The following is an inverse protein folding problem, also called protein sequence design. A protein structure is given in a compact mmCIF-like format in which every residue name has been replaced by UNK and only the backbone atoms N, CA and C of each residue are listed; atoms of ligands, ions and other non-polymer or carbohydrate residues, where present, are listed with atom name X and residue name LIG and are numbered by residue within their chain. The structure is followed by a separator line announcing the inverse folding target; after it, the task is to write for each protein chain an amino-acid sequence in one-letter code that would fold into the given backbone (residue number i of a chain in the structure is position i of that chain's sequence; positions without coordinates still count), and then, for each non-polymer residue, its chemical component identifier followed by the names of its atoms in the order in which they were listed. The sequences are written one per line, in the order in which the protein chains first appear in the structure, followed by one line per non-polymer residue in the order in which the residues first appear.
data_IF_304975990819
#
_entry.id   IF_304975990819
#
_cell.length_a   1.000
_cell.length_b   1.000
_cell.length_c   1.000
_cell.angle_alpha   90.00
_cell.angle_beta   90.00
_cell.angle_gamma   90.00
#
_symmetry.space_group_name_H-M   'P 1'
#
loop_
_entity.id
_entity.type
_entity.pdbx_description
1 polymer ?
#
# COMPACT_ATOMS: atom_id res chain seq x y z
N UNK A 1 13.22 7.31 1.78
CA UNK A 1 12.85 8.96 0.46
C UNK A 1 13.46 8.39 -0.70
N UNK A 2 14.38 7.64 -1.29
CA UNK A 2 14.21 7.18 -2.40
C UNK A 2 13.10 7.22 -3.18
N UNK A 3 12.39 6.35 -2.89
CA UNK A 3 11.10 5.57 -3.84
C UNK A 3 10.36 6.90 -3.79
N UNK A 4 10.13 7.59 -2.91
CA UNK A 4 8.72 9.14 -3.21
C UNK A 4 9.23 10.08 -4.14
N UNK A 5 11.16 9.93 -4.41
CA UNK A 5 11.80 10.98 -5.47
C UNK A 5 11.45 10.23 -6.87
N UNK A 6 11.60 8.78 -7.04
CA UNK A 6 11.67 8.52 -8.09
C UNK A 6 9.70 8.37 -8.67
N UNK A 7 9.00 8.47 -7.75
CA UNK A 7 7.32 8.19 -8.02
C UNK A 7 6.79 10.10 -8.77
N UNK A 8 7.79 10.66 -7.57
CA UNK A 8 7.39 12.10 -8.18
C UNK A 8 7.80 12.49 -9.71
N UNK A 9 8.95 11.93 -10.19
CA UNK A 9 9.55 12.23 -11.34
C UNK A 9 9.12 11.48 -12.22
N UNK A 10 8.83 10.47 -12.04
CA UNK A 10 7.77 9.70 -13.25
C UNK A 10 6.35 10.07 -13.53
N UNK A 11 5.60 10.23 -12.47
CA UNK A 11 4.31 11.15 -12.62
C UNK A 11 4.80 12.38 -13.42
N UNK A 12 5.80 13.22 -13.19
CA UNK A 12 5.68 14.18 -14.16
C UNK A 12 6.47 13.95 -14.95
N UNK A 13 7.10 12.71 -15.98
CA UNK A 13 7.26 12.51 -16.86
C UNK A 13 5.78 12.01 -17.97
N UNK A 14 5.06 11.01 -16.82
CA UNK A 14 4.01 10.83 -17.27
C UNK A 14 2.96 12.28 -17.85
N UNK A 15 2.91 12.82 -16.97
CA UNK A 15 1.96 14.32 -17.22
C UNK A 15 2.82 14.93 -18.58
N UNK A 16 3.94 14.91 -18.96
CA UNK A 16 4.32 15.42 -19.97
C UNK A 16 4.13 15.00 -20.98
N UNK A 17 4.26 13.65 -21.26
CA UNK A 17 3.70 12.55 -22.27
C UNK A 17 2.47 12.13 -22.39
N UNK A 18 1.56 12.18 -21.64
CA UNK A 18 0.29 11.62 -21.68
C UNK A 18 -1.02 12.96 -21.18
N UNK A 19 -0.29 13.65 -20.70
CA UNK A 19 -1.09 14.82 -20.16
C UNK A 19 -1.89 14.21 -19.05
N UNK A 20 -2.68 15.38 -18.21
CA UNK A 20 -3.16 15.44 -17.03
C UNK A 20 -3.53 14.32 -15.95
N UNK A 21 -4.74 13.18 -17.68
CA UNK A 21 -5.41 12.33 -16.81
C UNK A 21 -4.58 10.93 -16.56
N UNK A 22 -3.09 10.81 -16.96
CA UNK A 22 -2.75 9.64 -17.02
C UNK A 22 -1.95 9.76 -15.08
N UNK A 23 -1.83 10.75 -14.89
CA UNK A 23 -0.91 10.63 -13.43
C UNK A 23 -1.96 10.93 -12.56
N UNK A 24 -3.26 11.59 -12.48
CA UNK A 24 -4.82 11.69 -12.11
C UNK A 24 -4.96 10.32 -12.22
N UNK A 25 -5.43 9.18 -13.32
CA UNK A 25 -5.78 8.00 -12.94
C UNK A 25 -5.02 6.93 -12.37
N UNK A 26 -3.28 6.99 -12.19
CA UNK A 26 -2.43 6.46 -11.40
C UNK A 26 -2.42 6.63 -10.01
N UNK A 27 -2.64 7.66 -9.28
CA UNK A 27 -3.08 8.11 -8.05
C UNK A 27 -4.16 7.85 -7.51
N UNK A 28 -5.41 7.67 -8.66
CA UNK A 28 -6.65 6.94 -8.09
C UNK A 28 -6.45 5.27 -7.84
N UNK A 29 -5.51 4.73 -8.84
CA UNK A 29 -5.71 3.51 -8.38
C UNK A 29 -4.32 3.00 -7.44
N UNK A 30 -3.64 3.78 -7.16
CA UNK A 30 -2.84 3.79 -6.07
C UNK A 30 -3.92 4.07 -4.34
N UNK A 31 -4.71 4.83 -4.57
CA UNK A 31 -5.55 4.90 -3.23
C UNK A 31 -6.63 4.10 -3.31
N UNK A 32 -6.41 3.82 -4.41
CA UNK A 32 -8.00 2.40 -4.40
C UNK A 32 -7.13 0.96 -4.00
N UNK A 33 -6.04 0.51 -4.31
CA UNK A 33 -5.15 -0.10 -3.07
C UNK A 33 -4.93 -0.27 -2.46
N UNK A 34 -4.83 1.03 -1.73
CA UNK A 34 -4.61 1.38 -0.31
C UNK A 34 -5.69 0.90 0.69
N UNK A 35 -7.00 0.86 -0.20
CA UNK A 35 -8.57 1.50 0.68
C UNK A 35 -9.17 -0.17 0.40
N UNK A 36 -8.44 -1.19 -0.09
CA UNK A 36 -8.96 -2.24 0.19
C UNK A 36 -9.64 -2.74 1.12
N UNK A 37 -10.67 -3.15 1.67
CA UNK A 37 -11.29 -3.58 2.50
C UNK A 37 -10.33 -4.73 3.24
N UNK A 38 -9.44 -5.39 4.44
CA UNK A 38 -9.29 -6.11 5.06
C UNK A 38 -9.90 -6.46 6.26
N UNK A 39 -10.02 -7.25 7.02
CA UNK A 39 -10.37 -7.43 8.19
C UNK A 39 -9.72 -7.23 8.97
N UNK A 40 -9.88 -6.32 10.27
CA UNK A 40 -9.87 -5.53 10.94
C UNK A 40 -8.18 -6.45 11.79
N UNK A 41 -7.93 -7.29 11.72
CA UNK A 41 -6.68 -8.07 11.74
C UNK A 41 -5.56 -8.74 11.21
N UNK A 42 -6.23 -8.33 9.70
CA UNK A 42 -4.75 -8.46 9.04
C UNK A 42 -4.69 -7.05 8.34
N UNK A 43 -3.55 -6.71 8.81
CA UNK A 43 -2.99 -5.40 8.11
C UNK A 43 -2.31 -5.58 6.39
N UNK A 44 -2.73 -4.62 5.96
CA UNK A 44 -2.95 -4.52 4.32
C UNK A 44 -1.24 -4.82 4.06
N UNK A 45 -0.70 -5.89 3.24
CA UNK A 45 0.68 -5.90 2.74
C UNK A 45 0.94 -5.50 1.86
N UNK A 46 -0.04 -4.29 0.91
CA UNK A 46 0.00 -3.39 0.38
C UNK A 46 0.37 -4.22 -1.33
N UNK A 47 0.94 -5.44 -1.50
CA UNK A 47 1.05 -6.15 -2.87
C UNK A 47 -0.08 -5.62 -4.34
N UNK A 48 -1.07 -4.96 -3.84
CA UNK A 48 -1.53 -4.27 -5.01
C UNK A 48 -1.45 -2.66 -5.30
N UNK A 49 -0.79 -2.20 -4.79
CA UNK A 49 0.24 -1.07 -4.70
C UNK A 49 1.63 -1.64 -5.21
N UNK A 50 2.26 -2.54 -4.87
CA UNK A 50 3.74 -2.65 -5.30
C UNK A 50 3.29 -3.25 -6.73
N UNK A 51 2.46 -3.93 -7.32
CA UNK A 51 2.24 -4.27 -8.91
C UNK A 51 1.98 -3.32 -9.46
N UNK A 52 1.22 -1.84 -8.68
CA UNK A 52 1.11 -1.19 -9.82
C UNK A 52 2.26 -0.10 -10.13
N UNK A 53 3.31 -0.29 -9.12
CA UNK A 53 4.30 0.70 -9.14
C UNK A 53 5.55 -0.23 -9.69
N UNK A 54 5.56 -1.22 -10.19
CA UNK A 54 6.21 -2.54 -10.75
C UNK A 54 7.47 -3.11 -9.94
N UNK A 55 7.18 -3.10 -8.09
CA UNK A 55 8.22 -3.39 -7.22
C UNK A 55 7.95 -4.58 -6.86
N UNK A 56 7.01 -5.44 -7.44
CA UNK A 56 6.50 -6.79 -6.70
C UNK A 56 8.31 -7.89 -6.40
N UNK A 57 9.09 -7.45 -7.38
CA UNK A 57 10.28 -8.43 -7.47
C UNK A 57 11.51 -7.77 -6.50
N UNK A 58 11.14 -6.42 -6.03
CA UNK A 58 12.36 -5.55 -5.34
C UNK A 58 11.60 -6.27 -3.65
N UNK A 59 13.14 -6.82 -3.29
CA UNK A 59 12.84 -7.07 -1.68
C UNK A 59 13.73 -6.34 -0.97
N UNK A 60 13.11 -5.12 -0.36
CA UNK A 60 13.76 -3.65 0.77
C UNK A 60 14.41 -4.60 2.15
N UNK A 61 14.64 -3.74 2.39
CA UNK A 61 15.51 -4.04 4.11
C UNK A 61 14.15 -3.94 5.04
N UNK A 62 13.13 -3.22 4.47
CA UNK A 62 12.03 -3.28 5.74
C UNK A 62 11.30 -4.74 5.25
N UNK A 63 11.50 -5.89 4.54
CA UNK A 63 11.16 -6.69 3.88
C UNK A 63 11.49 -8.19 4.92
N UNK A 64 12.92 -7.56 5.27
CA UNK A 64 13.56 -8.37 5.88
C UNK A 64 13.90 -8.37 7.27
N UNK A 65 13.76 -6.83 7.90
CA UNK A 65 14.02 -6.35 9.13
C UNK A 65 12.07 -6.14 9.87
N UNK A 66 11.32 -6.87 9.08
CA UNK A 66 9.79 -6.93 9.89
C UNK A 66 9.60 -6.06 10.88
N UNK A 67 9.78 -4.86 10.98
CA UNK A 67 9.60 -3.85 11.73
C UNK A 67 8.10 -3.62 12.37
N UNK A 68 8.07 -3.66 12.77
CA UNK A 68 6.54 -3.31 14.19
C UNK A 68 5.89 -2.77 13.30
N UNK A 69 5.92 -2.07 12.23
CA UNK A 69 4.85 -1.23 11.03
C UNK A 69 4.51 -2.45 9.97
N UNK A 70 5.25 -3.10 9.77
CA UNK A 70 5.14 -4.11 8.69
C UNK A 70 4.94 -5.93 9.22
N UNK A 71 4.76 -5.60 10.81
CA UNK A 71 4.81 -7.00 11.22
C UNK A 71 3.03 -7.72 11.00
N UNK A 72 3.10 -8.85 10.47
CA UNK A 72 1.94 -9.66 10.13
C UNK A 72 1.77 -9.84 11.44
N UNK A 73 0.99 -9.29 12.55
CA UNK A 73 0.55 -9.72 14.14
C UNK A 73 -0.82 -10.57 13.76
N UNK A 74 -0.68 -11.93 14.25
CA UNK A 74 -2.43 -12.27 14.19
C UNK A 74 -2.54 -12.32 15.56
N UNK A 75 -3.51 -11.47 15.72
CA UNK A 75 -4.55 -11.39 17.12
C UNK A 75 -5.42 -12.79 16.94
N UNK A 76 -6.26 -12.99 18.25
CA UNK A 76 -7.02 -13.97 17.90
C UNK A 76 -8.32 -13.10 17.40
N UNK A 77 -8.80 -13.73 15.86
CA UNK A 77 -9.33 -12.91 15.19
C UNK A 77 -11.20 -12.64 15.57
N UNK A 78 -11.11 -13.47 16.57
CA UNK A 78 -12.92 -13.04 17.35
C UNK A 78 -12.42 -11.82 18.31
N UNK A 79 -11.59 -11.87 18.98
CA UNK A 79 -11.68 -10.37 19.93
C UNK A 79 -10.94 -9.54 18.92
N UNK A 80 -10.69 -9.57 18.24
CA UNK A 80 -10.28 -8.31 17.19
C UNK A 80 -11.62 -7.71 16.40
N UNK A 81 -12.48 -8.27 16.23
CA UNK A 81 -13.40 -8.29 15.40
C UNK A 81 -14.15 -7.74 16.39
N UNK A 82 -14.94 -7.79 17.46
CA UNK A 82 -15.43 -7.70 18.50
C UNK A 82 -14.99 -6.20 19.15
N UNK A 83 -13.92 -5.91 19.36
CA UNK A 83 -13.32 -4.53 19.60
C UNK A 83 -13.79 -3.37 18.56
N UNK A 84 -13.50 -4.29 17.14
CA UNK A 84 -13.69 -3.20 16.05
C UNK A 84 -15.32 -2.67 15.62
N UNK A 85 -16.25 -3.66 16.61
CA UNK A 85 -17.60 -3.73 16.49
C UNK A 85 -18.36 -2.89 17.33
N UNK A 86 -17.06 -2.92 18.62
CA UNK A 86 -17.54 -2.08 19.86
C UNK A 86 -18.83 -3.14 20.21
N UNK A 87 -18.62 -4.65 20.80
CA UNK A 87 -19.02 -5.31 21.72
C UNK A 87 -18.16 -5.80 22.62
N UNK A 88 -17.00 -5.64 22.91
CA UNK A 88 -16.21 -5.71 24.01
C UNK A 88 -15.40 -4.58 24.60
#
# INVERSE_FOLDING_TARGET
MFHKNQEKMEMLVLRNTQGIHAPMRLAMEIKAAEKVGRLPFLPSSNLMKDIILGREDDIGFEDILNTAEFREQMGQPHAVVEKSLGIL
#
